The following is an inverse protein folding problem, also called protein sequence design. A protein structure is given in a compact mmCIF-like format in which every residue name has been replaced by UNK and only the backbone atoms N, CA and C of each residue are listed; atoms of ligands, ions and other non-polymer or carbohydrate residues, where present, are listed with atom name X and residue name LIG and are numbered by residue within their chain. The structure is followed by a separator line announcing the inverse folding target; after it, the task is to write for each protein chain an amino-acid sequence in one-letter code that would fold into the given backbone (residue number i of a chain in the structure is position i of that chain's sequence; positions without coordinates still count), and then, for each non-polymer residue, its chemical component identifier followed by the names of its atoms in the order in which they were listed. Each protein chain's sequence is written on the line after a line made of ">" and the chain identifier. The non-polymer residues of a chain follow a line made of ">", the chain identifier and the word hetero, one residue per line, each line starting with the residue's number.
data_IF_404711480999
#
_entry.id   IF_404711480999
#
_cell.length_a   1.000
_cell.length_b   1.000
_cell.length_c   1.000
_cell.angle_alpha   90.00
_cell.angle_beta   90.00
_cell.angle_gamma   90.00
#
_symmetry.space_group_name_H-M   'P 1'
#
loop_
_entity.id
_entity.type
_entity.pdbx_description
1 polymer ?
#
# COMPACT_ATOMS: atom_id res chain seq x y z
N UNK A 1 -13.25 -13.29 8.49
CA UNK A 1 -12.82 -13.10 7.82
C UNK A 1 -13.78 -14.31 6.68
N UNK A 2 -14.90 -14.42 6.98
CA UNK A 2 -15.80 -15.35 5.61
C UNK A 2 -16.56 -14.57 5.13
N UNK A 3 -16.97 -13.24 5.91
CA UNK A 3 -17.64 -12.92 5.47
C UNK A 3 -18.11 -11.59 3.55
N UNK A 4 -16.88 -12.24 3.39
CA UNK A 4 -17.50 -11.30 1.95
C UNK A 4 -17.96 -12.75 1.33
N UNK A 5 -19.28 -12.05 0.54
CA UNK A 5 -20.05 -12.84 -0.36
C UNK A 5 -19.51 -13.36 -1.42
N UNK A 6 -18.70 -12.87 -2.16
CA UNK A 6 -17.73 -13.54 -2.59
C UNK A 6 -17.35 -15.03 -2.53
N UNK A 7 -15.96 -14.83 -1.35
CA UNK A 7 -15.70 -15.22 -0.84
C UNK A 7 -16.34 -16.91 -0.25
N UNK A 8 -17.86 -16.79 0.19
CA UNK A 8 -18.35 -17.67 0.55
C UNK A 8 -18.84 -18.56 -0.31
N UNK A 9 -19.52 -17.30 -1.71
CA UNK A 9 -19.91 -18.67 -2.50
C UNK A 9 -18.65 -19.03 -3.84
N UNK A 10 -17.43 -18.76 -3.81
CA UNK A 10 -15.72 -19.50 -4.64
C UNK A 10 -15.98 -21.01 -3.36
N UNK A 11 -16.04 -20.76 -2.43
CA UNK A 11 -15.98 -22.05 -1.05
C UNK A 11 -17.08 -22.65 -1.22
N UNK A 12 -18.65 -22.37 -1.23
CA UNK A 12 -19.17 -23.41 -1.65
C UNK A 12 -19.34 -24.29 -2.81
N UNK A 13 -18.78 -23.43 -3.66
CA UNK A 13 -18.76 -24.21 -5.34
C UNK A 13 -17.67 -24.86 -5.42
N UNK A 14 -16.56 -24.88 -4.73
CA UNK A 14 -15.20 -25.33 -4.53
C UNK A 14 -15.23 -26.60 -3.90
N UNK A 15 -16.05 -26.66 -2.67
CA UNK A 15 -16.84 -27.71 -1.82
C UNK A 15 -17.42 -28.92 -2.39
N UNK A 16 -18.41 -28.21 -2.93
CA UNK A 16 -19.68 -28.87 -3.66
C UNK A 16 -18.53 -30.31 -5.09
N UNK A 17 -18.21 -29.25 -5.57
CA UNK A 17 -17.42 -29.79 -6.96
C UNK A 17 -16.07 -30.76 -5.89
N UNK A 18 -15.95 -30.84 -5.38
CA UNK A 18 -14.02 -31.56 -4.54
C UNK A 18 -15.17 -32.53 -3.75
N UNK A 19 -15.77 -32.62 -3.19
CA UNK A 19 -16.28 -33.55 -1.93
C UNK A 19 -17.87 -34.24 -2.53
N UNK A 20 -17.64 -33.74 -3.92
CA UNK A 20 -19.30 -34.60 -4.76
C UNK A 20 -20.78 -33.92 -3.88
N UNK A 21 -20.87 -32.84 -3.13
CA UNK A 21 -21.95 -32.73 -2.02
C UNK A 21 -22.92 -31.90 -3.07
N UNK A 22 -24.24 -32.23 -2.98
CA UNK A 22 -25.38 -31.09 -2.89
C UNK A 22 -25.09 -29.63 -2.58
N UNK A 23 -25.18 -28.82 -3.18
CA UNK A 23 -24.81 -26.88 -3.60
C UNK A 23 -25.07 -26.93 -1.97
N UNK A 24 -26.38 -27.32 -1.25
CA UNK A 24 -27.14 -26.60 -0.43
C UNK A 24 -26.49 -26.89 1.27
N UNK A 25 -25.91 -28.19 0.35
CA UNK A 25 -24.76 -29.23 1.85
C UNK A 25 -23.87 -28.54 2.15
N UNK A 26 -23.13 -28.09 1.07
CA UNK A 26 -21.55 -27.17 0.90
C UNK A 26 -22.13 -26.22 1.62
N UNK A 27 -23.18 -25.18 1.51
CA UNK A 27 -23.73 -23.84 2.09
C UNK A 27 -23.59 -23.96 3.19
N UNK A 28 -24.80 -24.85 3.69
CA UNK A 28 -24.85 -25.32 5.03
C UNK A 28 -23.27 -25.38 6.18
N UNK A 29 -22.44 -26.25 5.48
CA UNK A 29 -21.15 -26.80 5.79
C UNK A 29 -19.83 -25.24 6.03
N UNK A 30 -19.73 -24.15 4.76
CA UNK A 30 -19.60 -23.16 4.87
C UNK A 30 -19.86 -22.08 5.48
N UNK A 31 -21.57 -21.97 6.16
CA UNK A 31 -21.71 -20.85 6.71
C UNK A 31 -21.73 -21.66 8.68
N UNK A 32 -21.70 -22.88 8.66
CA UNK A 32 -21.41 -23.48 9.84
C UNK A 32 -20.23 -22.76 9.86
N UNK A 33 -19.17 -22.82 9.36
CA UNK A 33 -17.65 -22.87 9.74
C UNK A 33 -17.52 -21.16 10.05
N UNK A 34 -18.40 -20.42 9.28
CA UNK A 34 -18.16 -18.72 9.63
C UNK A 34 -18.53 -18.62 10.45
N UNK A 35 -20.06 -19.54 11.15
CA UNK A 35 -20.54 -18.81 12.20
C UNK A 35 -19.91 -19.27 13.62
N UNK A 36 -19.05 -20.03 13.34
CA UNK A 36 -18.08 -20.69 14.04
C UNK A 36 -18.94 -21.99 15.20
N UNK A 37 -19.78 -22.62 14.58
CA UNK A 37 -20.49 -23.53 15.05
C UNK A 37 -20.00 -24.94 15.06
N UNK A 38 -20.93 -25.84 15.84
CA UNK A 38 -20.17 -27.40 15.98
C UNK A 38 -19.73 -27.89 14.74
N UNK A 39 -18.23 -28.36 15.17
CA UNK A 39 -17.92 -28.94 14.04
C UNK A 39 -18.70 -30.42 13.24
N UNK A 40 -19.00 -29.99 11.97
CA UNK A 40 -19.45 -31.44 11.33
C UNK A 40 -18.31 -32.71 10.61
N UNK A 41 -18.68 -33.22 9.98
CA UNK A 41 -18.18 -34.28 9.06
C UNK A 41 -17.56 -33.76 7.83
N UNK A 42 -17.85 -32.27 7.50
CA UNK A 42 -17.31 -31.64 6.13
C UNK A 42 -16.90 -30.15 6.51
N UNK A 43 -16.57 -29.63 8.02
CA UNK A 43 -15.62 -29.06 8.45
C UNK A 43 -14.32 -29.02 8.72
N UNK A 44 -13.60 -30.19 8.50
CA UNK A 44 -12.50 -30.46 8.04
C UNK A 44 -11.81 -29.98 6.80
N UNK A 45 -12.46 -30.51 6.05
CA UNK A 45 -12.64 -29.89 4.33
C UNK A 45 -13.30 -28.79 3.68
N UNK A 46 -14.15 -28.06 4.37
CA UNK A 46 -14.07 -26.48 4.31
C UNK A 46 -12.65 -25.77 4.41
N UNK A 47 -12.00 -26.03 5.51
CA UNK A 47 -11.16 -25.16 6.19
C UNK A 47 -9.63 -25.45 5.81
N UNK A 48 -9.74 -27.05 5.14
CA UNK A 48 -8.35 -26.88 3.92
C UNK A 48 -8.79 -26.45 2.78
N UNK A 49 -9.74 -26.72 2.06
CA UNK A 49 -10.44 -25.43 0.90
C UNK A 49 -9.94 -24.30 1.06
N UNK A 50 -10.17 -23.58 2.30
CA UNK A 50 -10.32 -21.85 2.66
C UNK A 50 -9.00 -22.03 2.71
N UNK A 51 -7.88 -23.07 3.59
CA UNK A 51 -6.73 -22.31 3.22
C UNK A 51 -5.87 -22.45 1.88
N UNK A 52 -6.09 -23.37 1.16
CA UNK A 52 -5.77 -23.43 -0.22
C UNK A 52 -5.82 -22.12 -1.34
N UNK A 53 -7.57 -22.07 -1.16
CA UNK A 53 -7.96 -20.21 -1.66
C UNK A 53 -6.94 -19.08 -1.05
N UNK A 54 -6.91 -19.37 0.23
CA UNK A 54 -6.21 -18.24 0.92
C UNK A 54 -4.49 -18.12 0.64
N UNK A 55 -3.99 -19.53 0.20
CA UNK A 55 -2.42 -19.56 -0.35
C UNK A 55 -2.23 -19.25 -1.97
N UNK A 56 -3.36 -19.38 -3.17
CA UNK A 56 -3.28 -19.01 -4.03
C UNK A 56 -3.44 -17.45 -4.21
N UNK A 57 -4.76 -16.89 -3.01
CA UNK A 57 -4.80 -15.11 -3.21
C UNK A 57 -3.25 -14.80 -2.46
N UNK A 58 -2.85 -15.15 -1.58
CA UNK A 58 -1.50 -15.00 -1.20
C UNK A 58 -0.30 -14.89 -2.45
N UNK A 59 -0.48 -15.89 -3.42
CA UNK A 59 0.83 -16.05 -4.32
C UNK A 59 0.48 -15.41 -5.36
N UNK A 60 -0.81 -14.53 -5.69
CA UNK A 60 -1.25 -13.81 -6.89
C UNK A 60 -0.99 -12.37 -6.20
N UNK A 61 -1.49 -12.51 -5.23
CA UNK A 61 -1.25 -10.79 -4.57
C UNK A 61 0.61 -10.49 -4.49
N UNK A 62 0.98 -11.22 -3.78
CA UNK A 62 2.46 -11.02 -4.12
C UNK A 62 3.45 -10.79 -5.46
N UNK A 63 2.60 -11.61 -6.50
CA UNK A 63 3.33 -11.54 -7.52
C UNK A 63 2.94 -10.16 -8.24
N UNK A 64 1.68 -9.26 -8.09
CA UNK A 64 1.42 -8.39 -8.47
C UNK A 64 2.43 -7.15 -7.76
N UNK A 65 2.10 -7.41 -6.12
CA UNK A 65 3.67 -6.35 -5.35
C UNK A 65 4.76 -6.57 -6.23
N UNK A 66 5.05 -7.54 -6.36
CA UNK A 66 6.63 -7.83 -7.18
C UNK A 66 6.46 -7.07 -8.55
N UNK A 67 5.97 -7.57 -8.98
CA UNK A 67 5.41 -6.69 -10.53
C UNK A 67 5.58 -4.76 -10.29
N UNK A 68 4.46 -4.37 -9.46
CA UNK A 68 4.40 -2.97 -9.37
C UNK A 68 5.78 -2.58 -8.75
N UNK A 69 6.10 -3.67 -7.31
CA UNK A 69 7.97 -3.03 -7.37
C UNK A 69 8.61 -2.74 -8.53
N UNK A 70 8.94 -3.90 -9.29
CA UNK A 70 9.83 -3.88 -10.48
C UNK A 70 9.37 -2.34 -11.35
N UNK A 71 8.25 -2.55 -11.54
CA UNK A 71 8.35 -1.26 -12.85
C UNK A 71 8.37 0.09 -12.06
N UNK A 72 7.89 0.18 -10.98
CA UNK A 72 8.00 1.86 -9.93
C UNK A 72 9.73 2.04 -9.16
N UNK A 73 10.03 1.33 -9.16
CA UNK A 73 11.66 1.34 -8.15
C UNK A 73 12.17 1.78 -9.01
N UNK A 74 12.30 1.52 -10.63
CA UNK A 74 13.49 2.30 -11.09
C UNK A 74 13.16 3.68 -11.21
N UNK A 75 11.77 4.38 -11.60
CA UNK A 75 11.05 5.51 -11.43
C UNK A 75 11.36 6.23 -10.64
N UNK A 76 11.47 5.41 -8.84
CA UNK A 76 11.45 6.36 -7.78
C UNK A 76 13.13 6.51 -7.74
N UNK A 77 14.09 5.20 -8.15
CA UNK A 77 15.59 5.54 -8.05
C UNK A 77 15.94 6.96 -9.33
N UNK A 78 14.91 7.20 -9.77
CA UNK A 78 15.56 8.14 -10.92
C UNK A 78 14.91 9.54 -10.50
N UNK A 79 14.14 9.53 -9.56
CA UNK A 79 13.57 10.65 -8.77
C UNK A 79 14.35 11.61 -7.91
N UNK A 80 15.17 10.01 -7.35
CA UNK A 80 15.82 10.80 -5.95
C UNK A 80 16.75 11.27 -6.30
N UNK A 81 17.88 10.36 -7.23
CA UNK A 81 19.01 11.40 -7.99
C UNK A 81 18.58 12.38 -8.68
N UNK A 82 17.46 12.69 -9.14
CA UNK A 82 17.40 13.87 -9.83
C UNK A 82 17.46 15.27 -8.65
N UNK A 83 16.51 14.51 -7.49
CA UNK A 83 15.88 15.38 -6.44
C UNK A 83 17.26 15.99 -5.76
N UNK A 84 18.41 14.83 -5.49
CA UNK A 84 19.27 14.85 -5.06
C UNK A 84 20.51 16.08 -5.71
N UNK A 85 20.62 15.87 -6.90
CA UNK A 85 21.28 16.72 -8.05
C UNK A 85 20.30 18.11 -7.70
N UNK A 86 19.36 18.50 -7.74
CA UNK A 86 18.52 19.60 -7.37
C UNK A 86 18.86 20.21 -6.06
N UNK A 87 19.08 19.21 -5.13
CA UNK A 87 19.85 19.27 -3.86
C UNK A 87 20.96 20.56 -3.48
N UNK A 88 21.90 19.30 -4.23
CA UNK A 88 22.89 19.71 -4.23
C UNK A 88 23.56 21.25 -4.91
N UNK A 89 23.16 21.15 -6.28
CA UNK A 89 22.87 22.80 -6.88
C UNK A 89 22.23 23.74 -6.30
N UNK A 90 21.15 23.64 -5.13
CA UNK A 90 20.76 24.91 -4.51
C UNK A 90 21.73 24.80 -3.35
N UNK A 91 22.27 24.12 -2.97
CA UNK A 91 23.00 24.11 -1.49
C UNK A 91 24.72 25.09 -2.54
N UNK A 92 25.28 24.68 -3.62
CA UNK A 92 26.27 25.01 -4.05
C UNK A 92 25.74 26.91 -4.68
N UNK A 93 24.70 27.44 -4.42
CA UNK A 93 24.17 28.62 -4.80
C UNK A 93 24.50 29.45 -3.58
N UNK A 94 24.23 28.60 -2.76
CA UNK A 94 24.25 28.95 -1.16
C UNK A 94 22.87 29.63 -0.80
N UNK A 95 21.80 28.73 -1.39
CA UNK A 95 20.10 29.06 -1.60
C UNK A 95 19.97 28.39 -0.58
N UNK A 96 20.47 27.57 -0.05
CA UNK A 96 20.03 26.72 1.15
C UNK A 96 20.90 26.32 2.12
N UNK A 97 20.57 25.72 3.52
CA UNK A 97 20.89 25.76 4.60
C UNK A 97 21.62 24.60 4.84
N UNK A 98 22.41 24.21 5.94
CA UNK A 98 22.73 23.04 6.43
C UNK A 98 21.87 21.82 6.72
N UNK A 99 20.55 22.54 6.99
CA UNK A 99 19.34 21.70 7.53
C UNK A 99 18.19 22.11 6.37
N UNK A 100 18.37 22.31 5.15
CA UNK A 100 17.90 22.17 3.82
C UNK A 100 16.82 23.19 3.94
N UNK A 101 16.93 24.03 4.27
CA UNK A 101 15.99 25.31 4.42
C UNK A 101 16.35 26.36 3.40
N UNK A 102 15.35 27.13 2.94
CA UNK A 102 16.06 28.24 1.76
C UNK A 102 16.49 29.28 3.17
N UNK A 103 17.93 29.88 2.53
CA UNK A 103 18.59 31.21 2.79
C UNK A 103 17.90 31.89 2.40
N UNK A 104 17.11 33.04 3.76
CA UNK A 104 16.55 34.14 3.57
C UNK A 104 17.95 35.11 3.37
N UNK A 105 17.98 35.87 2.37
CA UNK A 105 18.66 37.28 2.10
C UNK A 105 18.28 37.79 3.64
N UNK A 106 19.59 38.10 4.19
CA UNK A 106 19.31 38.90 5.48
C UNK A 106 19.05 39.91 4.67
N UNK A 107 18.03 40.77 5.85
CA UNK A 107 17.60 42.27 5.45
C UNK A 107 18.71 42.84 5.72
N UNK A 108 19.40 43.20 4.58
CA UNK A 108 20.33 44.89 4.83
C UNK A 108 19.57 45.36 5.82
N UNK A 109 20.62 46.01 6.78
CA UNK A 109 19.80 46.85 7.66
C UNK A 109 19.67 48.76 6.86
N UNK A 110 18.36 49.30 7.15
CA UNK A 110 17.87 50.46 6.28
C UNK A 110 19.32 51.65 5.85
N UNK A 111 20.11 51.42 6.51
CA UNK A 111 21.01 52.74 6.78
C UNK A 111 22.19 51.91 5.28
N UNK A 112 22.28 50.57 5.32
CA UNK A 112 22.91 50.35 4.25
C UNK A 112 22.35 50.29 2.74
N UNK A 113 21.19 50.73 2.54
CA UNK A 113 20.26 50.86 1.20
C UNK A 113 20.53 52.02 0.12
N UNK A 114 20.94 51.67 -0.92
CA UNK A 114 21.70 52.89 -1.92
C UNK A 114 20.11 53.85 -1.58
N UNK A 115 19.16 54.09 -1.52
CA UNK A 115 18.53 55.15 -0.99
C UNK A 115 18.07 55.43 -0.18
N UNK A 116 18.71 55.10 0.88
CA UNK A 116 18.74 55.83 2.32
C UNK A 116 17.89 55.51 3.15
N UNK A 117 17.55 56.04 4.31
CA UNK A 117 16.17 55.66 5.06
C UNK A 117 14.69 56.32 4.37
N UNK A 118 13.78 55.91 4.47
CA UNK A 118 12.13 56.93 3.99
C UNK A 118 12.07 57.91 4.72
N UNK A 119 12.34 59.15 3.91
CA UNK A 119 11.86 60.66 4.90
C UNK A 119 10.58 60.71 5.50
N UNK A 120 10.94 60.56 6.92
CA UNK A 120 9.95 60.86 7.36
C UNK A 120 9.05 62.13 7.49
N UNK A 121 7.51 61.98 7.33
CA UNK A 121 7.21 63.04 7.22
C UNK A 121 6.16 63.96 8.69
#
# INVERSE_FOLDING_TARGET
>A
MLESPRVHDLLVTRVAIRVGIPPIKAHLAVRRVALGLTPDQYTPLVLEEARLAAQEAAQRTGQLITDIRRVLMPQMRALSRTARHAAEALDQLGLVNQEGMPVRRQDRPAWQSPYGPPKRR
#
